data_IF_153284245759
#
_entry.id   IF_153284245759
#
_cell.length_a   1.000
_cell.length_b   1.000
_cell.length_c   1.000
_cell.angle_alpha   90.00
_cell.angle_beta   90.00
_cell.angle_gamma   90.00
#
_symmetry.space_group_name_H-M   'P 1'
#
loop_
_entity.id
_entity.type
_entity.pdbx_description
1 polymer ?
#
# COMPACT_ATOMS: atom_id res chain seq x y z
N UNK A 1 8.68 6.23 -12.22
CA UNK A 1 7.76 6.84 -11.33
C UNK A 1 6.83 7.75 -12.30
N UNK A 2 5.38 7.41 -12.63
CA UNK A 2 4.58 8.29 -13.87
C UNK A 2 3.38 8.19 -13.20
N UNK A 3 3.70 9.61 -12.43
CA UNK A 3 2.01 9.83 -11.57
C UNK A 3 1.34 10.69 -13.32
N UNK A 4 0.59 9.73 -13.98
CA UNK A 4 -0.16 10.55 -14.85
C UNK A 4 -1.59 11.30 -14.15
N UNK A 5 -1.15 12.00 -13.77
CA UNK A 5 -2.67 12.71 -12.81
C UNK A 5 -1.90 13.85 -12.61
N UNK A 6 -1.59 14.85 -13.60
CA UNK A 6 -1.48 16.81 -13.59
C UNK A 6 -1.12 17.27 -12.65
N UNK A 7 -0.53 18.55 -13.13
CA UNK A 7 -0.05 19.20 -12.77
C UNK A 7 -0.82 20.18 -11.47
N UNK A 8 -0.28 19.99 -10.53
CA UNK A 8 -1.57 20.99 -9.22
C UNK A 8 -0.32 20.20 -8.01
N UNK A 9 0.13 21.27 -7.23
CA UNK A 9 1.08 21.60 -6.40
C UNK A 9 0.58 20.73 -5.08
N UNK A 10 2.11 19.63 -4.31
CA UNK A 10 2.18 18.68 -3.92
C UNK A 10 1.27 18.65 -2.52
N UNK A 11 0.41 19.68 -2.52
CA UNK A 11 -0.17 20.05 -1.16
C UNK A 11 -1.97 20.43 -1.17
N UNK A 12 -2.40 20.40 -2.30
CA UNK A 12 -3.55 20.24 -2.19
C UNK A 12 -4.78 19.39 -2.53
N UNK A 13 -4.65 18.26 -2.17
CA UNK A 13 -5.14 17.64 -2.68
C UNK A 13 -5.58 17.01 -1.51
N UNK A 14 -4.99 16.20 -0.31
CA UNK A 14 -4.75 15.66 1.00
C UNK A 14 -6.37 16.36 2.20
N UNK A 15 -6.99 17.41 1.17
CA UNK A 15 -8.01 17.78 2.07
C UNK A 15 -9.00 17.34 1.23
N UNK A 16 -9.66 16.65 0.93
CA UNK A 16 -10.59 15.61 0.36
C UNK A 16 -11.55 15.47 1.44
N UNK A 17 -12.70 16.00 2.03
CA UNK A 17 -13.97 16.09 2.43
C UNK A 17 -14.27 14.31 2.86
N UNK A 18 -13.62 12.96 2.18
CA UNK A 18 -13.70 11.51 1.92
C UNK A 18 -12.70 11.05 2.50
N UNK A 19 -13.06 10.71 3.32
CA UNK A 19 -11.96 9.22 4.21
C UNK A 19 -11.57 8.42 2.60
N UNK A 20 -11.69 8.34 1.58
CA UNK A 20 -11.27 7.62 0.26
C UNK A 20 -10.50 8.42 -0.41
N UNK A 21 -9.65 7.51 -1.22
CA UNK A 21 -8.48 7.82 -1.88
C UNK A 21 -8.35 6.72 -2.89
N UNK A 22 -8.44 7.30 -4.27
CA UNK A 22 -8.04 5.87 -5.27
C UNK A 22 -6.95 6.27 -6.17
N UNK A 23 -6.17 4.83 -6.97
CA UNK A 23 -4.97 5.65 -7.55
C UNK A 23 -4.52 4.50 -8.26
N UNK A 24 -3.93 4.59 -9.40
CA UNK A 24 -3.74 3.50 -10.48
C UNK A 24 -2.32 3.79 -10.70
N UNK A 25 -1.99 2.34 -10.52
CA UNK A 25 -0.80 2.41 -10.83
C UNK A 25 -0.32 1.48 -12.03
N UNK A 26 1.03 1.48 -12.80
CA UNK A 26 1.68 0.30 -13.61
C UNK A 26 2.75 0.05 -13.76
N UNK A 27 3.10 -1.12 -13.96
CA UNK A 27 4.11 -1.99 -13.71
C UNK A 27 4.08 -2.90 -15.31
N UNK A 28 5.16 -1.88 -16.33
CA UNK A 28 5.11 -2.91 -17.65
C UNK A 28 3.57 -2.26 -18.76
N UNK A 29 3.35 -3.86 -18.97
CA UNK A 29 1.85 -3.80 -19.38
C UNK A 29 0.89 -4.38 -18.32
N UNK A 30 1.06 -3.70 -17.02
CA UNK A 30 0.05 -4.50 -15.96
C UNK A 30 -0.45 -3.04 -15.77
N UNK A 31 -1.48 -2.88 -15.17
CA UNK A 31 -2.06 -1.87 -14.51
C UNK A 31 -3.06 -2.20 -13.67
N UNK A 32 -3.29 -1.64 -11.72
CA UNK A 32 -3.52 -1.71 -10.66
C UNK A 32 -4.32 -0.86 -10.27
N UNK A 33 -5.74 -1.07 -9.84
CA UNK A 33 -6.39 0.25 -9.43
C UNK A 33 -6.23 -0.16 -7.55
N UNK A 34 -5.63 0.49 -6.88
CA UNK A 34 -5.77 0.60 -5.49
C UNK A 34 -6.32 1.85 -4.87
N UNK A 35 -7.76 1.31 -4.05
CA UNK A 35 -8.21 1.91 -3.18
C UNK A 35 -8.20 2.05 -1.60
N UNK A 36 -8.03 3.07 -1.27
CA UNK A 36 -7.68 2.97 -0.04
C UNK A 36 -9.06 4.06 0.80
N UNK A 37 -9.70 3.39 2.33
CA UNK A 37 -10.56 3.99 2.64
C UNK A 37 -10.40 3.78 4.35
N UNK A 38 -10.27 5.51 4.45
CA UNK A 38 -10.34 5.37 6.09
C UNK A 38 -11.87 4.98 7.04
N UNK A 39 -11.35 4.15 7.95
CA UNK A 39 -12.99 4.03 8.78
C UNK A 39 -12.54 3.57 10.46
N UNK A 40 -12.79 4.65 10.99
CA UNK A 40 -12.94 4.49 12.76
C UNK A 40 -11.08 4.88 12.51
N UNK A 41 -10.48 3.67 13.57
CA UNK A 41 -9.21 4.12 13.49
C UNK A 41 -8.62 2.71 12.54
N UNK A 42 -9.30 2.48 11.43
CA UNK A 42 -8.34 1.75 10.42
C UNK A 42 -8.41 2.19 9.20
N UNK A 43 -7.25 2.08 8.33
CA UNK A 43 -7.13 2.30 6.45
C UNK A 43 -7.42 0.80 5.72
N UNK A 44 -8.72 0.64 5.36
CA UNK A 44 -8.59 -0.37 4.55
C UNK A 44 -8.30 0.01 2.96
N UNK A 45 -7.44 -1.14 2.51
CA UNK A 45 -6.65 -0.92 1.38
C UNK A 45 -6.98 -2.20 0.23
N UNK A 46 -7.46 -1.92 -0.39
CA UNK A 46 -8.33 -2.67 -1.44
C UNK A 46 -7.58 -2.33 -3.25
N UNK A 47 -7.02 -3.66 -3.88
CA UNK A 47 -6.24 -3.47 -5.13
C UNK A 47 -6.45 -4.52 -6.09
N UNK A 48 -6.87 -4.36 -7.05
CA UNK A 48 -7.40 -4.77 -8.18
C UNK A 48 -6.52 -4.69 -9.49
N UNK A 49 -6.26 -5.56 -9.96
CA UNK A 49 -5.78 -5.60 -11.23
C UNK A 49 -6.79 -4.81 -12.48
N UNK A 50 -6.54 -4.74 -13.82
CA UNK A 50 -7.29 -3.93 -14.95
C UNK A 50 -8.02 -5.36 -15.42
N UNK A 51 -7.62 -6.80 -15.16
CA UNK A 51 -8.33 -7.64 -15.87
C UNK A 51 -10.22 -7.72 -14.51
N UNK A 52 -9.76 -7.01 -13.55
CA UNK A 52 -11.25 -7.02 -12.40
C UNK A 52 -11.16 -8.58 -11.67
N UNK A 53 -10.13 -8.72 -11.55
CA UNK A 53 -9.94 -10.54 -10.90
C UNK A 53 -10.21 -10.36 -9.51
N UNK A 54 -10.23 -11.38 -8.48
CA UNK A 54 -10.36 -11.52 -7.19
C UNK A 54 -9.59 -10.09 -6.49
N UNK A 55 -10.13 -9.24 -5.68
CA UNK A 55 -9.35 -8.05 -5.38
C UNK A 55 -8.28 -8.29 -4.17
N UNK A 56 -7.05 -7.60 -3.99
CA UNK A 56 -6.30 -7.98 -2.63
C UNK A 56 -6.87 -7.11 -1.73
N UNK A 57 -6.94 -7.13 -0.57
CA UNK A 57 -7.54 -6.78 0.39
C UNK A 57 -6.41 -6.62 2.33
N UNK A 58 -6.42 -5.65 2.20
CA UNK A 58 -6.11 -5.41 3.91
C UNK A 58 -6.42 -4.26 4.75
N UNK A 59 -6.75 -4.51 5.98
CA UNK A 59 -7.29 -3.46 7.06
C UNK A 59 -5.63 -3.00 8.10
N UNK A 60 -5.63 -2.61 8.06
CA UNK A 60 -4.56 -1.55 8.51
C UNK A 60 -4.73 -0.49 10.08
N UNK A 61 -4.98 -1.25 11.08
CA UNK A 61 -5.16 -0.49 12.39
C UNK A 61 -3.89 0.23 12.68
N UNK A 62 -4.06 2.08 12.57
CA UNK A 62 -3.29 2.86 12.85
C UNK A 62 -2.50 2.30 14.35
N UNK A 63 -3.16 2.03 15.21
CA UNK A 63 -2.24 1.60 16.75
C UNK A 63 -1.21 1.02 16.43
N UNK A 64 -1.09 -0.04 15.28
CA UNK A 64 -0.01 -1.00 15.39
C UNK A 64 1.11 -0.69 14.76
N UNK A 65 0.62 0.53 13.64
CA UNK A 65 1.94 1.02 12.97
C UNK A 65 2.48 2.13 13.53
N UNK A 66 1.57 3.54 13.62
CA UNK A 66 1.45 4.52 13.67
C UNK A 66 2.68 4.97 15.30
N UNK A 67 3.18 5.42 15.31
CA UNK A 67 3.58 6.06 16.59
C UNK A 67 2.78 7.39 16.87
N UNK A 68 2.17 7.42 18.70
CA UNK A 68 1.67 8.43 19.30
C UNK A 68 2.25 9.72 19.23
N UNK A 69 3.63 9.56 19.56
CA UNK A 69 4.21 10.84 19.63
C UNK A 69 5.51 11.13 18.23
N UNK A 70 4.51 11.59 17.11
CA UNK A 70 5.40 12.51 16.24
C UNK A 70 6.54 13.49 16.79
N UNK A 71 8.18 13.25 17.17
CA UNK A 71 8.89 14.43 17.04
C UNK A 71 9.01 14.96 15.90
N UNK A 72 8.22 16.34 15.40
CA UNK A 72 8.31 16.56 13.97
C UNK A 72 9.36 16.65 13.53
N UNK A 73 9.54 16.21 12.07
CA UNK A 73 10.42 16.04 11.25
C UNK A 73 11.68 14.97 11.52
N UNK A 74 11.00 14.07 12.59
CA UNK A 74 11.72 12.97 12.39
C UNK A 74 10.73 11.65 11.57
N UNK A 75 11.11 11.22 10.23
CA UNK A 75 9.94 10.17 9.61
C UNK A 75 10.40 8.47 10.10
N UNK A 76 11.19 8.25 11.01
CA UNK A 76 11.29 6.63 11.50
C UNK A 76 10.51 7.02 12.57
N UNK A 77 10.90 8.23 13.67
CA UNK A 77 9.66 7.87 14.93
C UNK A 77 8.58 7.85 14.41
N UNK A 78 7.54 8.40 13.12
CA UNK A 78 6.17 8.20 13.03
C UNK A 78 5.84 6.63 12.79
N UNK A 79 6.74 5.47 12.45
CA UNK A 79 5.95 4.44 13.31
C UNK A 79 6.78 3.70 13.91
N UNK A 80 5.68 3.18 14.87
CA UNK A 80 6.15 1.73 15.80
C UNK A 80 6.67 0.85 15.08
N UNK A 81 6.22 0.21 13.88
CA UNK A 81 6.71 -0.86 13.34
C UNK A 81 6.85 -0.83 11.88
N UNK A 82 7.61 -0.18 11.25
CA UNK A 82 7.56 -0.31 9.95
C UNK A 82 7.69 -1.16 9.00
N UNK A 83 8.51 -2.07 9.90
CA UNK A 83 9.47 -3.28 8.96
C UNK A 83 7.63 -4.53 8.94
N UNK A 84 7.33 -4.92 9.82
CA UNK A 84 6.05 -5.42 9.96
C UNK A 84 4.72 -4.74 8.55
N UNK A 85 4.54 -3.31 8.94
CA UNK A 85 3.88 -2.95 7.86
C UNK A 85 4.20 -2.90 6.52
N UNK A 86 5.51 -3.07 5.86
CA UNK A 86 6.17 -3.27 4.56
C UNK A 86 5.70 -4.56 4.40
N UNK A 87 5.95 -5.51 5.38
CA UNK A 87 6.10 -6.96 5.15
C UNK A 87 4.38 -7.29 5.09
N UNK A 88 3.38 -7.05 6.06
CA UNK A 88 2.55 -7.61 5.66
C UNK A 88 1.64 -6.60 4.07
N UNK A 89 1.97 -5.64 3.87
CA UNK A 89 1.32 -4.92 2.37
C UNK A 89 2.25 -6.03 1.68
N UNK A 90 3.44 -6.84 1.37
CA UNK A 90 3.91 -7.04 0.60
C UNK A 90 3.30 -8.41 0.30
N UNK A 91 2.29 -9.06 1.86
CA UNK A 91 1.74 -10.67 1.40
C UNK A 91 0.53 -10.37 1.25
N UNK A 92 0.02 -9.35 1.82
CA UNK A 92 -1.59 -8.98 1.38
C UNK A 92 -1.90 -8.72 0.32
N UNK A 93 -0.96 -7.58 -0.76
CA UNK A 93 -1.58 -6.52 -1.67
C UNK A 93 -0.33 -7.25 -2.57
N UNK A 94 0.94 -7.29 -2.67
CA UNK A 94 1.44 -7.36 -3.71
C UNK A 94 1.62 -8.49 -4.56
N UNK A 95 1.85 -9.75 -3.36
CA UNK A 95 2.21 -10.83 -3.81
C UNK A 95 0.71 -11.80 -4.28
N UNK A 96 -0.30 -11.28 -3.57
CA UNK A 96 -1.80 -11.31 -4.28
C UNK A 96 -2.27 -11.24 -5.82
N UNK A 97 -1.76 -10.07 -5.83
CA UNK A 97 -2.29 -9.05 -7.06
C UNK A 97 -0.51 -9.42 -8.11
N UNK A 98 0.57 -9.98 -8.34
CA UNK A 98 1.46 -10.25 -8.82
C UNK A 98 2.20 -11.05 -7.95
N UNK A 99 1.86 -12.75 -8.54
CA UNK A 99 2.72 -13.60 -7.61
C UNK A 99 4.11 -13.99 -8.58
N UNK A 100 4.40 -13.22 -9.62
CA UNK A 100 5.66 -13.29 -9.85
C UNK A 100 6.89 -12.02 -8.73
N UNK A 101 6.11 -11.68 -8.11
CA UNK A 101 6.82 -10.63 -6.81
C UNK A 101 7.64 -11.58 -6.12
N UNK A 102 7.07 -12.60 -5.52
CA UNK A 102 7.56 -13.55 -4.34
C UNK A 102 8.24 -14.18 -4.93
N UNK A 103 9.62 -13.88 -3.83
CA UNK A 103 10.37 -14.28 -3.97
C UNK A 103 10.87 -15.87 -4.30
N UNK A 104 11.43 -16.64 -5.42
CA UNK A 104 11.30 -17.79 -5.33
C UNK A 104 12.09 -18.58 -4.14
N UNK A 105 11.46 -19.48 -3.37
CA UNK A 105 12.21 -20.17 -2.27
C UNK A 105 13.49 -20.84 -3.33
N UNK A 106 14.96 -20.74 -2.70
CA UNK A 106 15.81 -22.01 -3.54
C UNK A 106 15.85 -23.11 -2.86
N UNK A 107 15.55 -24.01 -3.71
CA UNK A 107 15.14 -25.55 -3.45
C UNK A 107 16.63 -25.72 -3.99
N UNK A 108 17.61 -25.95 -2.18
CA UNK A 108 19.01 -26.54 -2.65
C UNK A 108 18.83 -28.09 -2.58
N UNK A 109 18.86 -28.53 -3.85
CA UNK A 109 19.62 -29.71 -4.21
C UNK A 109 20.41 -30.12 -3.67
N UNK A 110 20.55 -30.89 -2.23
CA UNK A 110 21.44 -31.77 -1.80
C UNK A 110 22.14 -32.45 -2.91
N UNK A 111 22.94 -33.19 -3.08
CA UNK A 111 23.24 -33.80 -3.95
C UNK A 111 24.22 -34.98 -3.01
#
# INVERSE_FOLDING_TARGET
MVLLGRTGSLLDPWGNEFDEYASVYAKGSKKFLVKCFAIEDKLLVDAVDEGGKEPAHIEIEFEKYAAESGVEGDYDAQFKNLGKLVTDLQDQILYKLDEGLKPVASTSQSR
#
